data_IF_706777465646
#
_entry.id   IF_706777465646
#
_cell.length_a   1.000
_cell.length_b   1.000
_cell.length_c   1.000
_cell.angle_alpha   90.00
_cell.angle_beta   90.00
_cell.angle_gamma   90.00
#
_symmetry.space_group_name_H-M   'P 1'
#
loop_
_entity.id
_entity.type
_entity.pdbx_description
1 polymer ?
#
# COMPACT_ATOMS: atom_id res chain seq x y z
N UNK A 1 23.13 10.12 -4.42
CA UNK A 1 21.66 10.41 -5.15
C UNK A 1 21.14 11.23 -4.56
N UNK A 2 20.65 12.32 -5.17
CA UNK A 2 19.57 13.03 -4.48
C UNK A 2 18.01 12.26 -4.02
N UNK A 3 17.77 12.01 -2.75
CA UNK A 3 17.07 11.62 -1.99
C UNK A 3 15.27 12.03 -3.01
N UNK A 4 14.28 11.21 -3.08
CA UNK A 4 13.12 12.28 -4.00
C UNK A 4 12.24 11.52 -2.76
N UNK A 5 11.42 11.86 -2.31
CA UNK A 5 10.11 11.51 -1.07
C UNK A 5 8.93 11.55 -1.89
N UNK A 6 7.84 10.75 -2.11
CA UNK A 6 6.76 10.44 -2.82
C UNK A 6 5.60 9.88 -1.84
N UNK A 7 4.45 10.40 -1.94
CA UNK A 7 3.40 10.11 -1.62
C UNK A 7 2.38 9.35 -2.13
N UNK A 8 1.34 8.53 -1.98
CA UNK A 8 0.55 7.87 -2.72
C UNK A 8 -0.66 7.57 -1.56
N UNK A 9 -1.97 7.69 -1.87
CA UNK A 9 -3.03 6.66 -0.70
C UNK A 9 -4.45 6.94 -2.37
N UNK A 10 -5.01 6.20 -2.14
CA UNK A 10 -6.37 5.77 -1.95
C UNK A 10 -7.13 6.63 -2.55
N UNK A 11 -7.64 7.06 -3.90
CA UNK A 11 -8.73 7.57 -4.41
C UNK A 11 -10.19 8.02 -3.87
N UNK A 12 -10.40 6.91 -4.00
CA UNK A 12 -11.59 6.23 -3.19
C UNK A 12 -11.49 5.42 -1.97
N UNK A 13 -12.56 5.27 -1.05
CA UNK A 13 -12.79 4.40 -0.49
C UNK A 13 -12.71 2.40 -1.05
N UNK A 14 -11.78 1.34 -0.34
CA UNK A 14 -11.78 0.22 -0.93
C UNK A 14 -12.66 -0.50 -0.08
N UNK A 15 -14.05 -0.94 -0.34
CA UNK A 15 -14.83 -1.91 0.23
C UNK A 15 -14.30 -3.62 0.52
N UNK A 16 -14.15 -3.47 1.52
CA UNK A 16 -13.32 -5.01 2.13
C UNK A 16 -14.75 -5.96 2.11
N UNK A 17 -14.63 -7.18 1.74
CA UNK A 17 -15.41 -7.96 2.11
C UNK A 17 -15.18 -8.94 3.23
N UNK A 18 -15.99 -9.63 4.11
CA UNK A 18 -15.90 -10.99 4.59
C UNK A 18 -14.89 -11.58 4.61
N UNK A 19 -13.57 -12.33 5.30
CA UNK A 19 -12.92 -12.93 5.48
C UNK A 19 -11.99 -12.75 4.55
N UNK A 20 -12.12 -12.14 3.18
CA UNK A 20 -11.27 -12.18 1.84
C UNK A 20 -10.28 -11.41 2.12
N UNK A 21 -9.28 -11.23 1.89
CA UNK A 21 -8.04 -10.51 1.72
C UNK A 21 -7.92 -10.25 0.26
N UNK A 22 -7.73 -8.63 0.68
CA UNK A 22 -7.54 -7.66 -0.32
C UNK A 22 -6.52 -6.56 -0.44
N UNK A 23 -5.58 -6.48 -1.49
CA UNK A 23 -4.42 -5.57 -1.09
C UNK A 23 -5.26 -3.99 -1.98
N UNK A 24 -5.20 -3.78 -0.85
CA UNK A 24 -5.83 -2.42 -0.39
C UNK A 24 -4.91 -1.34 -1.30
N UNK A 25 -3.87 -1.04 -1.48
CA UNK A 25 -2.72 -0.27 -2.06
C UNK A 25 -1.69 -0.85 -2.35
N UNK A 26 -0.93 -0.74 -3.69
CA UNK A 26 0.30 -1.43 -4.18
C UNK A 26 1.19 0.00 -4.91
N UNK A 27 2.17 -0.50 -4.42
CA UNK A 27 3.21 0.23 -5.56
C UNK A 27 4.18 0.00 -5.76
N UNK A 28 4.21 -0.21 -7.03
CA UNK A 28 5.16 -0.71 -8.41
C UNK A 28 6.49 -0.52 -9.00
N UNK A 29 7.08 -0.35 -8.30
CA UNK A 29 8.96 -0.38 -8.91
C UNK A 29 8.91 -0.16 -9.96
N UNK A 30 9.77 0.74 -10.76
CA UNK A 30 10.29 0.78 -12.39
C UNK A 30 11.38 -0.06 -12.13
N UNK A 31 11.89 -0.63 -12.97
CA UNK A 31 13.59 -1.06 -13.63
C UNK A 31 14.74 -0.60 -12.83
N UNK A 32 14.45 1.00 -12.79
CA UNK A 32 15.45 1.78 -13.15
C UNK A 32 16.10 1.96 -10.85
N UNK A 33 14.71 1.74 -10.00
CA UNK A 33 15.19 1.81 -8.81
C UNK A 33 13.82 1.01 -7.83
N UNK A 34 13.83 1.01 -6.70
CA UNK A 34 13.21 0.41 -5.43
C UNK A 34 12.79 1.15 -4.91
N UNK A 35 11.98 1.10 -3.61
CA UNK A 35 11.16 1.76 -2.94
C UNK A 35 11.61 1.54 -1.77
N UNK A 36 11.66 2.51 -0.49
CA UNK A 36 12.48 2.27 0.48
C UNK A 36 11.23 3.37 1.45
N UNK A 37 10.24 2.87 2.08
CA UNK A 37 8.78 2.56 2.71
C UNK A 37 9.14 4.42 4.41
N UNK A 38 9.12 4.76 4.25
CA UNK A 38 8.85 5.76 5.51
C UNK A 38 8.03 5.19 5.94
N UNK A 39 6.40 5.75 6.05
CA UNK A 39 5.84 5.32 6.38
C UNK A 39 3.99 4.89 5.87
N UNK A 40 3.13 4.28 6.70
CA UNK A 40 1.97 4.27 5.88
C UNK A 40 1.31 4.58 6.78
N UNK A 41 -0.75 4.61 6.56
CA UNK A 41 -1.32 4.95 7.09
C UNK A 41 -2.75 4.15 6.91
N UNK A 42 -3.53 3.66 7.48
CA UNK A 42 -4.74 3.13 7.24
C UNK A 42 -5.57 3.30 8.47
N UNK A 43 -7.03 3.66 7.56
CA UNK A 43 -8.23 4.09 8.06
C UNK A 43 -9.38 3.55 7.64
N UNK A 44 -10.36 3.57 8.75
CA UNK A 44 -11.65 2.75 7.90
C UNK A 44 -13.32 3.90 8.32
N UNK A 45 -14.06 4.29 7.31
CA UNK A 45 -15.14 4.86 7.56
C UNK A 45 -16.03 4.76 8.93
N UNK A 46 -15.90 3.50 9.48
CA UNK A 46 -16.64 3.26 10.80
C UNK A 46 -18.47 2.95 10.89
N UNK A 47 -18.51 3.10 9.30
CA UNK A 47 -20.45 2.93 9.46
C UNK A 47 -20.76 1.67 9.38
N UNK A 48 -19.97 0.33 9.54
CA UNK A 48 -20.38 -0.97 9.66
C UNK A 48 -19.24 -1.85 10.64
N UNK A 49 -18.73 -0.93 11.41
CA UNK A 49 -17.38 -1.73 12.06
C UNK A 49 -18.09 -2.28 13.00
N UNK A 50 -17.67 -3.94 12.31
CA UNK A 50 -17.74 -4.84 13.24
C UNK A 50 -16.26 -4.31 14.90
N UNK A 51 -16.64 -5.20 15.70
CA UNK A 51 -15.69 -4.71 16.99
C UNK A 51 -14.45 -5.68 16.78
N UNK A 52 -14.62 -6.81 15.76
CA UNK A 52 -13.42 -7.47 15.02
C UNK A 52 -12.34 -6.67 14.78
N UNK A 53 -11.46 -7.02 15.05
CA UNK A 53 -10.24 -6.40 14.26
C UNK A 53 -10.36 -6.37 13.07
N UNK A 54 -9.17 -6.09 12.15
CA UNK A 54 -8.92 -6.33 10.83
C UNK A 54 -7.42 -6.34 10.92
N UNK A 55 -7.28 -7.69 10.18
CA UNK A 55 -5.42 -7.90 9.57
C UNK A 55 -4.54 -6.90 8.92
N UNK A 56 -4.24 -6.54 9.40
CA UNK A 56 -3.27 -5.20 8.31
C UNK A 56 -1.88 -6.05 7.83
N UNK A 57 -1.36 -6.01 6.87
CA UNK A 57 0.14 -6.38 6.48
C UNK A 57 0.27 -5.13 5.36
N UNK A 58 1.27 -5.49 5.52
CA UNK A 58 2.41 -4.72 5.03
C UNK A 58 3.36 -5.73 3.77
N UNK A 59 3.11 -6.12 2.29
CA UNK A 59 3.50 -7.29 1.74
C UNK A 59 4.71 -6.57 0.68
N UNK A 60 5.40 -7.09 0.42
CA UNK A 60 6.23 -7.02 -0.95
C UNK A 60 5.64 -8.20 -1.81
N UNK A 61 5.61 -7.89 -3.42
CA UNK A 61 5.40 -8.86 -4.68
C UNK A 61 6.34 -8.42 -5.32
N UNK A 62 6.54 -9.56 -6.22
CA UNK A 62 7.37 -10.16 -6.97
C UNK A 62 7.16 -9.72 -8.48
N UNK A 63 6.79 -8.59 -9.04
CA UNK A 63 6.41 -8.51 -10.78
C UNK A 63 7.10 -8.90 -11.24
N UNK A 64 7.72 -9.44 -11.55
CA UNK A 64 8.75 -10.02 -12.90
C UNK A 64 8.54 -10.23 -14.19
N UNK A 65 7.00 -10.65 -14.45
CA UNK A 65 6.56 -10.88 -15.73
C UNK A 65 4.97 -10.22 -15.75
N UNK A 66 4.75 -9.45 -14.82
CA UNK A 66 3.33 -9.17 -15.23
C UNK A 66 3.40 -7.60 -13.90
N UNK A 67 3.97 -6.30 -14.43
CA UNK A 67 3.77 -5.31 -14.10
C UNK A 67 2.06 -4.63 -12.80
N UNK A 68 1.18 -5.64 -13.48
CA UNK A 68 -0.05 -5.51 -12.83
C UNK A 68 -0.77 -6.18 -11.92
N UNK A 69 -0.38 -5.68 -10.37
CA UNK A 69 -0.73 -6.72 -9.42
C UNK A 69 -2.66 -6.46 -9.54
N UNK A 70 -2.82 -8.07 -9.88
CA UNK A 70 -3.89 -7.94 -10.38
C UNK A 70 -4.59 -7.82 -11.42
N UNK A 71 -5.93 -8.28 -11.88
CA UNK A 71 -7.16 -7.87 -12.50
C UNK A 71 -8.07 -6.76 -11.77
N UNK A 72 -8.41 -6.21 -12.89
CA UNK A 72 -9.68 -4.83 -12.40
C UNK A 72 -9.35 -3.95 -10.89
N UNK A 73 -8.11 -3.31 -10.69
CA UNK A 73 -7.65 -2.49 -9.93
C UNK A 73 -7.92 -1.23 -10.26
N UNK A 74 -7.87 -0.54 -9.36
CA UNK A 74 -8.04 1.36 -9.78
C UNK A 74 -6.47 1.72 -9.81
N UNK A 75 -6.31 2.35 -10.96
CA UNK A 75 -4.99 2.59 -11.44
C UNK A 75 -5.03 4.28 -10.06
N UNK A 76 -3.97 4.42 -9.55
CA UNK A 76 -3.96 5.58 -8.47
C UNK A 76 -2.29 5.81 -8.90
N UNK A 77 -1.82 5.60 -10.33
CA UNK A 77 -0.56 6.24 -10.76
C UNK A 77 -0.68 7.89 -11.16
N UNK A 78 -1.50 8.55 -11.30
CA UNK A 78 -1.71 10.27 -11.65
C UNK A 78 -2.21 10.86 -9.83
N UNK A 79 -2.14 9.83 -8.80
CA UNK A 79 -2.38 10.66 -7.29
C UNK A 79 -0.75 10.50 -6.88
N UNK A 80 0.18 9.88 -7.70
CA UNK A 80 1.89 9.67 -6.90
C UNK A 80 2.25 11.23 -6.70
N UNK A 81 2.04 11.96 -5.46
CA UNK A 81 2.73 13.50 -5.15
C UNK A 81 3.99 13.44 -4.39
N UNK A 82 5.23 14.13 -5.30
CA UNK A 82 6.34 14.24 -5.01
C UNK A 82 5.90 15.18 -4.07
N UNK A 83 6.81 15.30 -2.57
CA UNK A 83 6.71 15.84 -1.39
C UNK A 83 8.01 16.87 -1.23
N UNK A 84 9.19 15.91 -1.27
CA UNK A 84 10.25 17.16 -1.50
C UNK A 84 11.36 16.12 -2.48
N UNK A 85 12.44 16.90 -2.82
CA UNK A 85 13.77 16.78 -3.59
C UNK A 85 13.72 17.28 -4.95
N UNK A 86 14.25 17.01 -5.99
CA UNK A 86 14.22 17.41 -7.31
C UNK A 86 12.90 17.06 -8.28
N UNK A 87 12.24 18.04 -8.85
CA UNK A 87 11.47 17.35 -9.53
C UNK A 87 11.78 16.49 -10.24
N UNK A 88 11.34 15.11 -10.25
CA UNK A 88 12.21 13.82 -11.10
C UNK A 88 10.70 13.14 -11.82
N UNK A 89 10.68 12.47 -12.47
CA UNK A 89 9.16 11.97 -13.01
C UNK A 89 9.50 10.51 -12.29
N UNK A 90 8.37 10.43 -11.46
CA UNK A 90 8.06 9.30 -10.51
C UNK A 90 8.53 7.68 -11.39
N UNK A 91 7.98 7.74 -12.29
CA UNK A 91 8.33 6.17 -13.08
C UNK A 91 7.22 5.12 -12.31
N UNK A 92 7.26 5.27 -11.12
CA UNK A 92 6.46 4.36 -9.94
C UNK A 92 4.89 4.55 -10.82
N UNK A 93 4.57 3.15 -10.74
CA UNK A 93 2.60 3.15 -10.93
C UNK A 93 2.28 2.60 -9.59
N UNK A 94 1.11 2.83 -9.19
CA UNK A 94 -0.04 2.47 -8.16
C UNK A 94 -1.24 2.40 -8.18
N UNK A 95 -1.97 1.13 -7.63
CA UNK A 95 -2.98 0.53 -7.77
C UNK A 95 -3.73 0.38 -6.52
N UNK A 96 -5.16 0.54 -6.65
CA UNK A 96 -5.90 0.42 -5.30
C UNK A 96 -6.97 -0.86 -5.62
N UNK A 97 -7.39 -1.07 -4.65
CA UNK A 97 -9.04 -2.29 -4.76
C UNK A 97 -8.49 -2.92 -5.51
N UNK A 98 -7.67 -3.93 -5.38
CA UNK A 98 -7.38 -4.87 -6.35
C UNK A 98 -8.57 -6.23 -6.24
N UNK A 99 -9.01 -6.66 -7.27
CA UNK A 99 -10.21 -7.93 -7.59
C UNK A 99 -9.69 -9.17 -7.04
N UNK A 100 -8.44 -9.38 -7.58
CA UNK A 100 -7.46 -10.33 -7.14
C UNK A 100 -5.92 -10.03 -6.66
N UNK A 101 -5.64 -10.95 -5.70
CA UNK A 101 -4.43 -10.29 -4.93
C UNK A 101 -3.05 -10.81 -5.70
N UNK A 102 -2.29 -9.83 -5.95
CA UNK A 102 -0.78 -10.15 -6.55
C UNK A 102 -0.19 -11.30 -6.10
N UNK A 103 0.45 -12.16 -7.28
CA UNK A 103 0.99 -13.26 -7.18
C UNK A 103 2.28 -12.76 -6.58
N UNK A 104 2.85 -14.24 -5.50
CA UNK A 104 3.93 -14.28 -4.96
C UNK A 104 4.21 -13.12 -3.39
N UNK A 105 2.85 -12.79 -3.47
CA UNK A 105 3.63 -11.51 -2.00
C UNK A 105 4.00 -12.58 -0.74
N UNK A 106 5.20 -11.79 0.15
CA UNK A 106 6.02 -11.93 1.05
C UNK A 106 5.05 -10.78 1.76
N UNK A 107 4.91 -11.10 3.36
CA UNK A 107 4.85 -10.78 4.35
C UNK A 107 6.20 -9.62 4.79
N UNK A 108 5.73 -8.68 5.23
CA UNK A 108 7.26 -7.85 6.14
C UNK A 108 6.52 -7.61 7.33
N UNK A 109 5.55 -7.36 7.44
CA UNK A 109 4.63 -6.59 9.04
C UNK A 109 3.51 -6.91 9.06
N UNK A 110 2.59 -7.43 10.01
CA UNK A 110 1.28 -7.44 10.70
C UNK A 110 0.95 -7.34 12.03
N UNK A 111 -0.49 -6.31 11.67
CA UNK A 111 -1.24 -6.53 13.22
C UNK A 111 -2.74 -6.32 12.76
N UNK A 112 -3.15 -6.34 14.01
CA UNK A 112 -4.62 -6.24 14.05
C UNK A 112 -5.14 -4.59 14.32
N UNK A 113 -5.89 -3.62 14.03
CA UNK A 113 -6.61 -3.01 13.95
C UNK A 113 -8.02 -2.70 14.13
N UNK A 114 -8.56 -2.31 14.89
CA UNK A 114 -10.26 -2.15 15.24
C UNK A 114 -10.52 -1.56 14.32
N UNK A 115 -11.45 -1.62 13.25
CA UNK A 115 -12.23 -0.61 12.55
C UNK A 115 -12.84 0.92 13.12
N UNK A 116 -13.36 1.17 14.53
CA UNK A 116 -13.45 2.15 15.75
C UNK A 116 -12.86 3.19 15.86
N UNK A 117 -11.66 2.57 15.57
CA UNK A 117 -10.57 3.28 16.06
C UNK A 117 -9.82 4.48 15.37
N UNK A 118 -10.14 4.68 14.35
CA UNK A 118 -9.90 5.96 13.53
C UNK A 118 -9.16 5.45 12.30
N UNK A 119 -8.08 6.13 12.15
CA UNK A 119 -6.77 6.22 11.45
C UNK A 119 -5.27 5.78 12.17
N UNK A 120 -4.44 4.88 11.67
CA UNK A 120 -3.24 4.60 12.13
C UNK A 120 -1.96 5.20 11.50
N UNK A 121 -1.26 5.66 11.58
CA UNK A 121 0.13 5.80 11.22
C UNK A 121 1.33 4.58 11.96
N UNK A 122 1.79 4.45 10.53
CA UNK A 122 3.45 3.52 11.24
C UNK A 122 4.16 4.68 10.73
N UNK A 123 5.23 5.14 11.70
CA UNK A 123 6.49 5.17 11.04
C UNK A 123 7.54 4.46 11.27
N UNK A 124 8.29 4.19 10.43
CA UNK A 124 9.77 3.10 10.30
C UNK A 124 10.83 4.12 11.07
N UNK A 125 11.59 3.74 11.78
CA UNK A 125 12.48 4.53 12.73
C UNK A 125 14.02 4.54 11.40
N UNK A 126 14.57 5.66 11.23
CA UNK A 126 15.45 6.08 10.27
C UNK A 126 16.71 4.20 10.97
N UNK A 127 16.75 3.74 9.45
CA UNK A 127 17.82 2.70 9.74
C UNK A 127 17.23 1.48 8.97
N UNK A 128 15.44 1.36 9.90
CA UNK A 128 14.75 0.08 10.04
C UNK A 128 13.64 0.43 8.79
N UNK A 129 13.39 1.12 8.06
CA UNK A 129 12.76 1.07 6.69
C UNK A 129 12.89 -0.25 5.64
N UNK A 130 11.53 -0.73 5.77
CA UNK A 130 11.47 -1.79 4.94
C UNK A 130 11.60 -1.51 3.20
N UNK A 131 12.35 -2.27 2.61
CA UNK A 131 12.39 -1.70 1.25
C UNK A 131 12.02 -3.04 0.19
N UNK A 132 11.99 -2.29 -0.98
CA UNK A 132 12.01 -3.38 -2.26
C UNK A 132 12.90 -3.11 -3.47
N UNK A 133 13.48 -4.50 -3.81
CA UNK A 133 13.84 -4.17 -5.33
C UNK A 133 13.34 -3.86 -6.56
N UNK A 134 14.16 -3.09 -7.45
CA UNK A 134 13.48 -2.77 -8.77
C UNK A 134 12.66 -3.48 -9.07
N UNK A 135 11.52 -3.26 -10.14
CA UNK A 135 10.60 -3.98 -10.70
C UNK A 135 9.79 -5.16 -9.62
N UNK A 136 9.70 -4.74 -8.56
CA UNK A 136 9.29 -4.93 -7.29
C UNK A 136 7.86 -4.60 -6.57
N UNK A 137 6.43 -5.12 -6.24
CA UNK A 137 5.88 -3.87 -5.62
C UNK A 137 5.86 -3.83 -3.81
N UNK A 138 5.49 -3.10 -3.15
CA UNK A 138 5.05 -2.75 -1.64
C UNK A 138 3.70 -2.75 -2.06
N UNK A 139 3.04 -3.38 -0.96
CA UNK A 139 1.62 -2.66 -0.65
C UNK A 139 1.12 -3.10 0.81
N UNK A 140 0.05 -2.57 0.73
CA UNK A 140 -0.85 -3.00 2.15
C UNK A 140 -2.35 -3.96 1.51
N UNK A 141 -2.02 -4.87 2.34
CA UNK A 141 -3.21 -5.88 1.96
C UNK A 141 -4.19 -5.99 3.15
N UNK A 142 -5.27 -5.93 3.52
CA UNK A 142 -6.32 -5.73 4.64
C UNK A 142 -6.82 -6.99 4.54
N UNK A 143 -7.25 -7.76 5.62
CA UNK A 143 -8.45 -9.22 6.11
C UNK A 143 -9.55 -8.61 6.99
N UNK A 144 -10.76 -7.97 6.51
CA UNK A 144 -11.81 -7.86 7.53
C UNK A 144 -12.74 -9.25 8.03
N UNK A 145 -13.23 -8.89 9.17
CA UNK A 145 -13.76 -9.80 9.61
C UNK A 145 -15.50 -9.82 9.08
N UNK A 146 -15.44 -8.75 9.24
CA UNK A 146 -16.84 -8.29 8.35
C UNK A 146 -17.03 -6.73 7.10
N UNK A 147 -17.53 -6.56 6.07
CA UNK A 147 -17.59 -5.95 5.41
C UNK A 147 -17.57 -4.10 5.83
N UNK A 148 -16.27 -3.53 5.84
CA UNK A 148 -15.85 -2.34 5.94
C UNK A 148 -15.44 -1.84 5.14
N UNK A 149 -14.87 -0.27 4.79
CA UNK A 149 -14.52 0.48 3.80
C UNK A 149 -13.13 1.10 4.49
N UNK A 150 -12.30 0.76 3.63
CA UNK A 150 -10.46 1.23 4.41
C UNK A 150 -10.21 2.16 3.36
N UNK A 151 -9.45 3.05 3.78
CA UNK A 151 -7.79 3.97 3.14
C UNK A 151 -7.10 3.63 3.16
N UNK A 152 -6.13 4.01 2.31
CA UNK A 152 -4.73 3.54 2.81
C UNK A 152 -3.49 4.60 1.75
N UNK A 153 -2.64 4.80 2.40
CA UNK A 153 -1.71 5.46 1.84
C UNK A 153 -0.47 5.43 2.55
N UNK A 154 0.68 5.64 1.41
CA UNK A 154 2.41 5.31 1.69
C UNK A 154 2.65 6.48 1.41
N UNK A 155 3.70 7.16 2.16
CA UNK A 155 4.76 7.53 2.21
C UNK A 155 6.35 7.08 1.48
N UNK A 156 7.23 6.94 0.62
CA UNK A 156 8.04 6.44 0.54
C UNK A 156 9.36 7.60 0.02
N UNK A 157 10.52 6.48 -0.46
CA UNK A 157 11.44 7.47 -0.52
C UNK A 157 12.16 6.29 -1.77
N UNK A 158 12.59 6.77 -3.07
CA UNK A 158 13.61 6.14 -4.03
C UNK A 158 14.39 5.76 -3.51
N UNK A 159 14.98 4.41 -4.24
CA UNK A 159 16.30 3.76 -3.08
C UNK A 159 17.21 2.98 -4.58
#
# INVERSE_FOLDING_TARGET
>A
MAKAGYWVGTSAAVALSAATAKTALMVICPAQFGIDLKKFRVSFDGVTASAVPVLVELVTSTNATNSTPGTANTSESSNIVQKYGRSITTGFTAFSASTSEPTVLTVVERFLLTPTGGTIFYDFPLGDTPDTAVSSGMGLRLTAPATVNARASMDFERC
#
